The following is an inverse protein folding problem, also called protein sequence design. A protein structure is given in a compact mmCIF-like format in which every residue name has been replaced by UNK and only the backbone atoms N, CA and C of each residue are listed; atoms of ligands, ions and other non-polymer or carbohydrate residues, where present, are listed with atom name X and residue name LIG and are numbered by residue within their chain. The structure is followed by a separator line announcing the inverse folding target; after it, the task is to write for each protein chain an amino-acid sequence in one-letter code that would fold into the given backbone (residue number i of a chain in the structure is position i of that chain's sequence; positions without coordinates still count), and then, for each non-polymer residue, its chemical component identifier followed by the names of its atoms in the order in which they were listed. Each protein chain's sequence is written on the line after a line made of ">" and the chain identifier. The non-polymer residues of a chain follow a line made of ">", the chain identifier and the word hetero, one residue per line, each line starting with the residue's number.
data_IF_795799584337
#
_entry.id   IF_795799584337
#
_cell.length_a   1.000
_cell.length_b   1.000
_cell.length_c   1.000
_cell.angle_alpha   90.00
_cell.angle_beta   90.00
_cell.angle_gamma   90.00
#
_symmetry.space_group_name_H-M   'P 1'
#
loop_
_entity.id
_entity.type
_entity.pdbx_description
1 polymer ?
#
# COMPACT_ATOMS: atom_id res chain seq x y z
N UNK A 1 27.55 8.71 -1.59
CA UNK A 1 28.01 7.61 -2.58
C UNK A 1 27.30 6.28 -2.55
N UNK A 2 25.67 6.32 -2.35
CA UNK A 2 24.37 5.36 -2.75
C UNK A 2 23.42 5.76 -3.44
N UNK A 3 23.71 7.12 -4.22
CA UNK A 3 22.98 7.32 -5.06
C UNK A 3 23.08 7.19 -6.79
N UNK A 4 24.34 6.82 -6.73
CA UNK A 4 24.65 7.31 -8.64
C UNK A 4 24.17 5.91 -9.09
N UNK A 5 23.96 4.25 -8.83
CA UNK A 5 23.41 3.23 -9.24
C UNK A 5 23.02 2.06 -8.33
N UNK A 6 21.53 2.12 -8.19
CA UNK A 6 21.46 0.88 -7.10
C UNK A 6 21.40 -0.41 -8.42
N UNK A 7 22.71 -1.56 -7.56
CA UNK A 7 22.48 -2.47 -8.23
C UNK A 7 21.16 -3.04 -8.43
N UNK A 8 20.75 -3.75 -9.48
CA UNK A 8 18.91 -4.22 -9.81
C UNK A 8 18.61 -5.18 -8.99
N UNK A 9 19.56 -5.74 -7.79
CA UNK A 9 19.47 -6.54 -6.49
C UNK A 9 18.98 -5.41 -5.49
N UNK A 10 19.31 -4.21 -4.86
CA UNK A 10 19.35 -3.79 -3.83
C UNK A 10 17.39 -3.09 -4.61
N UNK A 11 17.63 -2.96 -5.60
CA UNK A 11 15.87 -2.41 -6.21
C UNK A 11 15.10 -3.61 -5.75
N UNK A 12 15.22 -4.26 -6.17
CA UNK A 12 14.47 -5.64 -5.68
C UNK A 12 14.24 -6.36 -4.17
N UNK A 13 15.22 -6.26 -3.88
CA UNK A 13 15.25 -6.29 -2.50
C UNK A 13 14.67 -5.09 -1.70
N UNK A 14 14.31 -4.17 -2.27
CA UNK A 14 13.83 -2.70 -1.45
C UNK A 14 12.48 -3.01 -1.61
N UNK A 15 12.15 -3.09 -3.29
CA UNK A 15 10.46 -3.73 -3.54
C UNK A 15 10.17 -4.97 -2.77
N UNK A 16 10.53 -6.13 -2.72
CA UNK A 16 10.51 -7.29 -2.44
C UNK A 16 10.19 -6.62 -0.44
N UNK A 17 10.75 -6.10 -0.18
CA UNK A 17 10.85 -5.65 1.52
C UNK A 17 9.44 -4.78 1.85
N UNK A 18 8.83 -3.88 0.61
CA UNK A 18 7.89 -3.05 0.52
C UNK A 18 6.67 -3.94 0.34
N UNK A 19 6.76 -4.86 -0.63
CA UNK A 19 5.24 -5.70 -1.11
C UNK A 19 5.46 -6.91 0.06
N UNK A 20 6.72 -7.36 1.26
CA UNK A 20 6.14 -7.71 1.72
C UNK A 20 5.46 -7.36 3.27
N UNK A 21 5.51 -6.25 2.99
CA UNK A 21 5.27 -5.36 4.73
C UNK A 21 3.97 -4.42 3.99
N UNK A 22 3.91 -4.38 2.61
CA UNK A 22 2.20 -4.17 2.82
C UNK A 22 1.25 -4.95 3.25
N UNK A 23 1.07 -6.37 1.83
CA UNK A 23 -0.24 -7.31 2.38
C UNK A 23 0.73 -8.37 3.86
N UNK A 24 1.35 -7.90 4.40
CA UNK A 24 1.86 -8.53 5.73
C UNK A 24 1.33 -7.48 6.75
N UNK A 25 1.27 -6.21 6.80
CA UNK A 25 0.75 -4.98 7.65
C UNK A 25 -0.84 -5.13 6.94
N UNK A 26 -1.65 -5.09 6.02
CA UNK A 26 -2.70 -5.17 5.88
C UNK A 26 -3.67 -5.99 6.56
N UNK A 27 -3.26 -7.59 6.56
CA UNK A 27 -3.66 -8.59 6.87
C UNK A 27 -3.64 -8.80 8.82
N UNK A 28 -2.56 -8.20 9.44
CA UNK A 28 -1.92 -7.92 10.82
C UNK A 28 -3.23 -6.67 11.14
N UNK A 29 -3.31 -6.09 10.77
CA UNK A 29 -4.47 -4.48 11.03
C UNK A 29 -6.22 -5.28 10.64
N UNK A 30 -5.96 -6.20 10.17
CA UNK A 30 -7.33 -6.45 9.35
C UNK A 30 -7.33 -7.43 10.58
N UNK A 31 -6.72 -8.38 10.83
CA UNK A 31 -7.08 -9.45 12.04
C UNK A 31 -7.24 -8.60 13.89
N UNK A 32 -6.23 -7.47 14.06
CA UNK A 32 -6.87 -6.24 15.25
C UNK A 32 -8.01 -5.66 14.94
N UNK A 33 -8.32 -5.26 13.89
CA UNK A 33 -9.55 -4.13 13.65
C UNK A 33 -11.03 -5.57 13.84
N UNK A 34 -10.92 -6.89 13.55
CA UNK A 34 -11.46 -8.11 13.68
C UNK A 34 -11.79 -8.23 15.07
N UNK A 35 -11.67 -7.52 15.90
CA UNK A 35 -12.00 -7.24 17.17
C UNK A 35 -13.30 -6.38 17.87
N UNK A 36 -13.41 -5.41 16.74
CA UNK A 36 -14.47 -4.06 17.08
C UNK A 36 -15.28 -3.78 16.24
N UNK A 37 -15.61 -4.49 15.28
CA UNK A 37 -16.42 -3.65 14.57
C UNK A 37 -17.88 -5.15 13.87
N UNK A 38 -18.42 -3.94 14.31
CA UNK A 38 -20.02 -4.02 13.60
C UNK A 38 -19.83 -4.38 12.30
N UNK A 39 -20.72 -5.51 11.57
CA UNK A 39 -20.16 -6.14 10.46
C UNK A 39 -20.54 -5.17 9.11
N UNK A 40 -21.63 -4.02 9.54
CA UNK A 40 -21.64 -3.16 8.92
C UNK A 40 -20.71 -2.34 7.96
N UNK A 41 -19.59 -2.03 8.94
CA UNK A 41 -18.40 -0.89 8.87
C UNK A 41 -17.75 -2.00 7.96
N UNK A 42 -17.19 -3.10 8.55
CA UNK A 42 -16.21 -4.36 7.53
C UNK A 42 -16.51 -4.20 6.07
N UNK A 43 -17.96 -4.42 5.62
CA UNK A 43 -18.35 -4.31 4.53
C UNK A 43 -18.05 -3.15 3.53
N UNK A 44 -18.58 -2.15 4.62
CA UNK A 44 -18.35 -0.78 3.64
C UNK A 44 -17.04 -0.26 2.99
N UNK A 45 -15.99 -0.92 4.05
CA UNK A 45 -14.84 -0.74 4.36
C UNK A 45 -14.04 -1.25 2.87
N UNK A 46 -14.59 -2.62 2.62
CA UNK A 46 -14.12 -3.47 2.04
C UNK A 46 -14.41 -3.16 0.78
N UNK A 47 -15.86 -2.80 0.46
CA UNK A 47 -16.17 -2.00 -0.84
C UNK A 47 -15.71 -0.79 -1.22
N UNK A 48 -15.03 0.07 -0.57
CA UNK A 48 -14.11 0.84 -0.64
C UNK A 48 -12.84 1.08 -1.35
N UNK A 49 -12.28 0.00 -0.26
CA UNK A 49 -11.02 -0.66 -0.60
C UNK A 49 -10.82 -1.15 -2.32
N UNK A 50 -11.50 -2.06 -2.70
CA UNK A 50 -12.21 -2.23 -3.80
C UNK A 50 -12.10 -1.12 -5.28
N UNK A 51 -13.21 -0.57 -4.47
CA UNK A 51 -13.25 0.72 -5.43
C UNK A 51 -12.10 1.92 -5.97
N UNK A 52 -11.53 2.22 -4.66
CA UNK A 52 -10.20 3.05 -4.49
C UNK A 52 -9.00 1.46 -5.50
N UNK A 53 -8.99 0.33 -5.25
CA UNK A 53 -7.78 -0.52 -6.23
C UNK A 53 -7.89 -0.12 -7.28
N UNK A 54 -9.05 -0.24 -8.01
CA UNK A 54 -9.98 -0.35 -9.31
C UNK A 54 -9.64 0.80 -9.79
N UNK A 55 -10.11 1.64 -9.51
CA UNK A 55 -9.68 3.48 -10.16
C UNK A 55 -7.75 3.40 -9.66
N UNK A 56 -7.20 3.16 -9.01
CA UNK A 56 -6.33 3.17 -8.91
C UNK A 56 -5.09 2.37 -9.69
N UNK A 57 -5.74 1.15 -9.90
CA UNK A 57 -5.24 -0.18 -11.30
C UNK A 57 -4.90 0.46 -12.11
N UNK A 58 -6.35 1.64 -12.65
CA UNK A 58 -6.45 1.81 -14.00
C UNK A 58 -5.25 2.61 -14.40
N UNK A 59 -5.06 3.83 -13.18
CA UNK A 59 -3.95 4.85 -13.70
C UNK A 59 -2.92 4.38 -13.17
N UNK A 60 -2.19 3.30 -11.99
CA UNK A 60 -1.13 3.38 -11.93
C UNK A 60 -0.38 2.81 -12.82
N UNK A 61 -0.44 1.97 -13.89
CA UNK A 61 0.31 1.63 -15.20
C UNK A 61 1.10 2.52 -15.82
N UNK A 62 -0.13 3.83 -16.31
CA UNK A 62 0.76 4.83 -16.90
C UNK A 62 0.94 6.03 -15.61
N UNK A 63 1.09 6.47 -14.29
CA UNK A 63 1.47 6.89 -13.64
C UNK A 63 2.90 6.19 -13.48
N UNK A 64 3.13 4.92 -13.25
CA UNK A 64 4.66 4.79 -13.13
C UNK A 64 5.05 4.56 -14.15
N UNK A 65 5.11 4.34 -15.44
CA UNK A 65 5.67 4.83 -16.99
C UNK A 65 6.15 5.87 -16.86
N UNK A 66 5.28 7.78 -16.49
CA UNK A 66 5.63 8.92 -16.47
C UNK A 66 6.60 9.22 -15.44
N UNK A 67 6.48 9.14 -13.92
CA UNK A 67 6.84 9.29 -12.70
C UNK A 67 7.90 8.54 -12.06
N UNK A 68 8.03 7.27 -13.05
CA UNK A 68 8.83 6.90 -12.34
C UNK A 68 8.66 5.71 -10.87
N UNK A 69 8.86 4.07 -11.08
CA UNK A 69 8.90 3.57 -10.08
C UNK A 69 9.37 4.01 -8.42
N UNK A 70 10.38 5.06 -8.50
CA UNK A 70 10.61 5.21 -7.67
C UNK A 70 9.78 6.16 -6.63
N UNK A 71 9.41 7.06 -7.07
CA UNK A 71 8.62 8.47 -6.78
C UNK A 71 7.13 7.64 -6.36
N UNK A 72 6.65 6.33 -7.42
CA UNK A 72 5.63 5.80 -7.09
C UNK A 72 5.54 5.11 -6.07
N UNK A 73 6.50 4.03 -5.49
CA UNK A 73 6.70 3.71 -4.28
C UNK A 73 5.99 4.46 -3.11
N UNK A 74 7.24 5.39 -3.31
CA UNK A 74 7.34 6.63 -1.93
C UNK A 74 5.81 7.05 -2.01
N UNK A 75 5.05 7.62 -2.82
CA UNK A 75 3.93 7.93 -2.98
C UNK A 75 2.41 7.22 -2.51
N UNK A 76 2.58 5.91 -3.12
CA UNK A 76 2.12 4.76 -2.14
C UNK A 76 1.82 4.33 -1.14
N UNK A 77 3.41 4.42 -0.24
CA UNK A 77 3.41 4.49 0.95
C UNK A 77 2.47 5.20 2.05
N UNK A 78 2.05 6.34 1.75
CA UNK A 78 1.80 7.47 2.30
C UNK A 78 -0.17 6.95 2.74
N UNK A 79 -0.84 5.77 1.41
CA UNK A 79 -1.77 5.10 1.97
C UNK A 79 -1.98 4.41 3.09
N UNK A 80 -0.73 3.85 3.53
CA UNK A 80 -0.53 2.94 4.62
C UNK A 80 -0.63 3.78 6.38
N UNK A 81 0.32 5.12 6.10
CA UNK A 81 -0.39 6.31 7.12
C UNK A 81 -1.90 6.59 7.71
N UNK A 82 -2.23 6.74 6.10
CA UNK A 82 -3.86 7.25 6.27
C UNK A 82 -4.52 5.84 7.39
N UNK A 83 -4.67 4.74 6.45
CA UNK A 83 -5.23 3.48 7.27
C UNK A 83 -4.47 3.23 8.65
N UNK A 84 -3.67 3.13 8.91
CA UNK A 84 -2.96 2.64 10.37
C UNK A 84 -3.83 3.76 11.15
N UNK A 85 -3.84 4.71 10.83
CA UNK A 85 -4.68 6.51 11.50
C UNK A 85 -5.77 6.48 11.87
N UNK A 86 -6.80 5.26 11.10
CA UNK A 86 -8.15 4.78 10.86
C UNK A 86 -8.31 3.73 11.85
N UNK A 87 -7.38 3.03 12.18
CA UNK A 87 -7.43 1.89 12.83
C UNK A 87 -7.02 2.24 14.48
N UNK A 88 -6.23 3.81 14.57
CA UNK A 88 -6.13 3.88 15.99
C UNK A 88 -7.11 4.40 16.43
N UNK A 89 -7.78 5.88 15.47
CA UNK A 89 -9.13 6.70 16.07
C UNK A 89 -9.99 5.99 16.10
#
# INVERSE_FOLDING_TARGET
>A
MFWKNPSALTQVLLVSFVCFTCPGLFNALGSIAAGVADETITYNATSMLYAFFALFGLFAGGMVNVIGPKYTLFIGSWGYILYSGSLLA
#
